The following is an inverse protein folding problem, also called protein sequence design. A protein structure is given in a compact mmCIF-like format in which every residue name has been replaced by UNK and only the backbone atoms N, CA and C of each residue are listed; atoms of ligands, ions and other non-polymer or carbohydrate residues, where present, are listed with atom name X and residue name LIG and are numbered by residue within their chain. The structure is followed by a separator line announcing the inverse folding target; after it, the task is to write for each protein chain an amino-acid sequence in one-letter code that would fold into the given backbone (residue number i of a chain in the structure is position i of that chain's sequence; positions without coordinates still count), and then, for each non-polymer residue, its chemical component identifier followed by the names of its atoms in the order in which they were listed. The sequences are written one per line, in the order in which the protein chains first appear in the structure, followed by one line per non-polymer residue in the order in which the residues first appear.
data_IF_384148239507
#
_entry.id   IF_384148239507
#
_cell.length_a   1.000
_cell.length_b   1.000
_cell.length_c   1.000
_cell.angle_alpha   90.00
_cell.angle_beta   90.00
_cell.angle_gamma   90.00
#
_symmetry.space_group_name_H-M   'P 1'
#
loop_
_entity.id
_entity.type
_entity.pdbx_description
1 polymer ?
#
# COMPACT_ATOMS: atom_id res chain seq x y z
N UNK A 1 25.39 -5.21 -6.93
CA UNK A 1 24.07 -6.03 -6.69
C UNK A 1 23.43 -5.56 -8.28
N UNK A 2 22.46 -6.78 -8.43
CA UNK A 2 21.99 -7.18 -9.74
C UNK A 2 20.36 -6.37 -9.62
N UNK A 3 20.31 -5.35 -10.55
CA UNK A 3 18.86 -4.55 -10.24
C UNK A 3 17.73 -4.75 -10.65
N UNK A 4 17.92 -6.14 -11.37
CA UNK A 4 17.06 -7.17 -11.68
C UNK A 4 16.64 -7.65 -10.53
N UNK A 5 17.71 -8.48 -9.62
CA UNK A 5 17.58 -9.10 -8.07
C UNK A 5 16.37 -8.10 -7.14
N UNK A 6 17.60 -6.73 -6.91
CA UNK A 6 16.81 -5.90 -5.96
C UNK A 6 15.46 -5.70 -6.58
N UNK A 7 14.96 -5.61 -7.55
CA UNK A 7 13.67 -5.44 -8.12
C UNK A 7 13.02 -6.14 -7.49
N UNK A 8 13.03 -7.76 -8.01
CA UNK A 8 11.92 -8.87 -7.55
C UNK A 8 12.30 -8.49 -6.26
N UNK A 9 13.29 -8.81 -5.18
CA UNK A 9 12.66 -8.48 -3.70
C UNK A 9 12.19 -7.48 -3.38
N UNK A 10 12.12 -6.37 -3.99
CA UNK A 10 10.81 -5.25 -3.44
C UNK A 10 9.65 -5.41 -3.95
N UNK A 11 9.25 -6.10 -4.58
CA UNK A 11 8.41 -6.87 -5.59
C UNK A 11 7.65 -8.02 -4.53
N UNK A 12 8.19 -8.76 -4.51
CA UNK A 12 8.16 -9.74 -2.66
C UNK A 12 7.73 -9.17 -2.07
N UNK A 13 8.85 -7.90 -1.11
CA UNK A 13 8.48 -6.89 -0.22
C UNK A 13 6.68 -6.28 -0.32
N UNK A 14 6.59 -5.68 -1.67
CA UNK A 14 5.56 -5.28 -1.63
C UNK A 14 4.51 -6.16 -1.53
N UNK A 15 4.37 -7.54 -2.49
CA UNK A 15 3.21 -8.41 -2.08
C UNK A 15 3.05 -9.01 -0.89
N UNK A 16 4.30 -8.41 0.19
CA UNK A 16 3.96 -9.04 2.01
C UNK A 16 3.28 -8.12 2.54
N UNK A 17 3.86 -6.91 2.08
CA UNK A 17 2.72 -5.96 2.28
C UNK A 17 1.57 -5.32 2.30
N UNK A 18 1.42 -5.34 1.08
CA UNK A 18 0.01 -5.74 0.58
C UNK A 18 -0.80 -7.24 0.97
N UNK A 19 -0.62 -8.18 1.27
CA UNK A 19 -0.89 -9.38 2.38
C UNK A 19 -1.59 -9.62 3.57
N UNK A 20 -0.55 -8.60 3.87
CA UNK A 20 -0.15 -8.54 5.72
C UNK A 20 -1.41 -7.56 5.82
N UNK A 21 -1.78 -6.37 5.00
CA UNK A 21 -2.16 -5.16 5.02
C UNK A 21 -4.10 -5.83 5.02
N UNK A 22 -3.67 -6.71 3.61
CA UNK A 22 -5.19 -7.49 3.02
C UNK A 22 -5.48 -8.25 3.99
N UNK A 23 -4.81 -9.29 4.91
CA UNK A 23 -5.15 -10.20 6.19
C UNK A 23 -5.99 -9.47 7.10
N UNK A 24 -5.00 -8.24 7.91
CA UNK A 24 -5.64 -7.13 8.65
C UNK A 24 -6.72 -6.67 8.46
N UNK A 25 -7.41 -6.08 7.12
CA UNK A 25 -8.92 -5.87 6.52
C UNK A 25 -9.97 -7.17 6.83
N UNK A 26 -9.43 -8.46 6.45
CA UNK A 26 -10.12 -9.76 6.96
C UNK A 26 -10.60 -10.34 7.96
N UNK A 27 -9.98 -9.55 9.11
CA UNK A 27 -9.58 -10.24 10.53
C UNK A 27 -10.61 -8.89 10.89
N UNK A 28 -10.80 -7.80 10.60
CA UNK A 28 -11.89 -6.69 11.28
C UNK A 28 -12.90 -6.43 10.61
N UNK A 29 -12.74 -6.42 9.54
CA UNK A 29 -14.17 -6.30 8.50
C UNK A 29 -14.62 -7.49 8.09
N UNK A 30 -15.77 -7.59 8.76
CA UNK A 30 -16.48 -9.07 8.02
C UNK A 30 -17.12 -8.57 6.79
N UNK A 31 -17.39 -9.86 5.67
CA UNK A 31 -17.74 -9.21 4.46
C UNK A 31 -19.73 -8.68 4.30
N UNK A 32 -20.01 -9.54 6.08
CA UNK A 32 -21.62 -9.29 5.89
C UNK A 32 -21.94 -8.21 5.60
N UNK A 33 -21.46 -6.79 6.03
CA UNK A 33 -21.63 -5.34 5.71
C UNK A 33 -21.12 -4.78 4.31
N UNK A 34 -21.80 -4.41 3.60
CA UNK A 34 -21.61 -3.65 2.21
C UNK A 34 -20.33 -2.65 1.96
N UNK A 35 -20.64 -1.72 3.38
CA UNK A 35 -19.07 -1.05 3.47
C UNK A 35 -17.69 -1.34 3.28
N UNK A 36 -17.41 -2.68 3.44
CA UNK A 36 -16.48 -3.45 3.68
C UNK A 36 -15.80 -4.03 2.53
N UNK A 37 -16.66 -3.72 1.81
CA UNK A 37 -16.41 -4.45 0.11
C UNK A 37 -15.33 -3.60 -0.57
N UNK A 38 -15.39 -2.27 -0.02
CA UNK A 38 -14.49 -1.38 -0.82
C UNK A 38 -13.09 -1.50 -0.43
N UNK A 39 -12.88 -1.40 0.54
CA UNK A 39 -11.53 -1.89 1.42
C UNK A 39 -11.01 -3.74 1.40
N UNK A 40 -12.03 -4.35 1.13
CA UNK A 40 -11.89 -5.97 0.58
C UNK A 40 -11.31 -5.65 -0.97
N UNK A 41 -11.72 -5.00 -2.29
CA UNK A 41 -11.78 -5.11 -2.93
C UNK A 41 -10.02 -3.94 -3.51
N UNK A 42 -9.82 -3.13 -3.01
CA UNK A 42 -8.78 -2.22 -2.72
C UNK A 42 -7.70 -2.98 -2.38
N UNK A 43 -7.90 -4.21 -0.90
CA UNK A 43 -6.82 -4.97 -1.03
C UNK A 43 -6.36 -6.38 -2.15
N UNK A 44 -7.81 -7.02 -2.07
CA UNK A 44 -7.34 -7.33 -3.32
C UNK A 44 -6.57 -7.31 -4.76
N UNK A 45 -6.94 -6.07 -5.46
CA UNK A 45 -6.67 -5.34 -5.98
C UNK A 45 -4.82 -5.21 -5.90
N UNK A 46 -4.85 -4.60 -4.65
CA UNK A 46 -2.55 -4.18 -4.07
C UNK A 46 -2.17 -5.63 -3.88
N UNK A 47 -2.88 -6.62 -3.55
CA UNK A 47 -2.60 -8.14 -3.18
C UNK A 47 -1.82 -8.59 -4.66
N UNK A 48 -2.96 -8.77 -5.71
CA UNK A 48 -2.78 -9.55 -6.99
C UNK A 48 -2.39 -8.42 -8.06
N UNK A 49 -3.20 -7.88 -8.93
CA UNK A 49 -3.23 -7.01 -10.09
C UNK A 49 -1.97 -5.97 -10.19
N UNK A 50 -1.40 -5.56 -8.86
CA UNK A 50 -0.27 -4.39 -8.96
C UNK A 50 0.62 -5.53 -8.86
N UNK A 51 1.02 -6.45 -8.33
CA UNK A 51 1.84 -6.98 -8.09
C UNK A 51 2.41 -7.68 -9.41
N UNK A 52 1.25 -8.30 -10.08
CA UNK A 52 1.65 -8.58 -11.43
C UNK A 52 2.14 -7.65 -12.23
N UNK A 53 1.29 -6.51 -12.74
CA UNK A 53 1.80 -5.31 -13.15
C UNK A 53 3.06 -4.77 -13.03
N UNK A 54 3.37 -4.89 -11.87
CA UNK A 54 5.13 -4.89 -11.59
C UNK A 54 5.71 -5.88 -11.90
N UNK A 55 5.20 -7.08 -12.34
CA UNK A 55 6.34 -7.92 -13.00
C UNK A 55 6.87 -7.51 -14.54
N UNK A 56 5.69 -6.72 -15.26
CA UNK A 56 6.17 -6.29 -16.28
C UNK A 56 6.42 -4.59 -16.55
N UNK A 57 7.47 -4.40 -17.68
CA UNK A 57 8.00 -2.75 -17.62
C UNK A 57 7.05 -2.04 -18.06
N UNK A 58 6.23 -2.45 -18.66
CA UNK A 58 4.89 -1.60 -20.34
C UNK A 58 3.90 -1.40 -18.71
N UNK A 59 3.61 -2.37 -17.79
CA UNK A 59 2.67 -2.15 -16.90
C UNK A 59 3.13 -1.32 -15.45
N UNK A 60 4.33 -1.03 -15.59
CA UNK A 60 5.17 -0.34 -13.84
C UNK A 60 4.45 0.55 -13.95
N UNK A 61 4.19 1.96 -15.04
CA UNK A 61 3.82 2.71 -14.27
C UNK A 61 2.45 3.04 -13.96
N UNK A 62 1.33 2.09 -14.69
CA UNK A 62 0.29 2.17 -14.31
C UNK A 62 -0.23 1.51 -12.84
N UNK A 63 0.85 0.25 -12.40
CA UNK A 63 0.94 -0.47 -11.17
C UNK A 63 0.74 0.94 -10.05
N UNK A 64 2.01 1.46 -10.46
CA UNK A 64 2.37 2.98 -9.44
C UNK A 64 1.05 3.64 -9.31
N UNK A 65 0.91 4.01 -10.07
CA UNK A 65 -0.90 4.94 -10.52
C UNK A 65 -1.74 4.34 -9.65
N UNK A 66 -2.07 3.16 -9.87
CA UNK A 66 -3.40 2.44 -9.31
C UNK A 66 -3.06 1.80 -7.87
N UNK A 67 -1.36 1.93 -7.64
CA UNK A 67 -1.64 1.54 -6.10
C UNK A 67 -1.70 2.90 -5.30
N UNK A 68 -0.83 4.08 -6.19
CA UNK A 68 -1.20 5.48 -5.45
C UNK A 68 -2.24 5.87 -5.48
N UNK A 69 -3.59 5.42 -6.01
CA UNK A 69 -5.17 5.90 -6.08
C UNK A 69 -5.39 5.11 -4.77
N UNK A 70 -5.12 3.64 -4.49
CA UNK A 70 -5.41 3.22 -3.43
C UNK A 70 -5.17 3.78 -2.32
N UNK A 71 -3.65 3.87 -1.99
CA UNK A 71 -3.00 4.65 -0.84
C UNK A 71 -3.42 5.81 -0.26
N UNK A 72 -4.10 6.86 -1.46
CA UNK A 72 -4.71 8.17 -1.27
C UNK A 72 -6.29 7.78 -0.57
N UNK A 73 -7.15 6.88 -1.14
CA UNK A 73 -8.51 6.39 -0.87
C UNK A 73 -8.30 5.81 0.54
N UNK A 74 -7.35 4.86 0.58
CA UNK A 74 -7.08 4.50 1.90
C UNK A 74 -6.49 5.27 3.29
N UNK A 75 -5.65 6.31 2.96
CA UNK A 75 -5.16 7.04 4.15
C UNK A 75 -6.72 8.22 4.23
N UNK A 76 -7.34 8.83 3.00
CA UNK A 76 -8.28 9.64 3.10
C UNK A 76 -9.87 8.95 4.64
N UNK A 77 -9.86 7.14 3.81
CA UNK A 77 -11.19 6.55 4.71
C UNK A 77 -11.00 6.11 6.04
N UNK A 78 -9.28 5.82 6.33
CA UNK A 78 -8.82 5.44 7.64
C UNK A 78 -8.31 7.28 8.39
N UNK A 79 -8.08 7.85 7.63
CA UNK A 79 -8.14 9.41 8.79
C UNK A 79 -9.43 9.53 9.03
N UNK A 80 -10.31 9.67 8.58
CA UNK A 80 -11.76 9.97 8.84
C UNK A 80 -12.28 9.27 9.79
N UNK A 81 -12.32 7.71 9.47
CA UNK A 81 -12.70 7.17 10.03
C UNK A 81 -12.10 7.14 11.63
N UNK A 82 -10.90 7.25 11.52
CA UNK A 82 -10.25 7.89 13.08
C UNK A 82 -11.01 8.67 13.46
N UNK A 83 -11.22 10.03 13.16
CA UNK A 83 -11.57 11.45 13.40
C UNK A 83 -13.10 10.86 14.04
N UNK A 84 -13.49 10.83 13.33
CA UNK A 84 -15.50 10.13 13.60
C UNK A 84 -15.37 9.79 15.09
N UNK A 85 -14.52 7.99 15.53
CA UNK A 85 -14.36 7.49 15.85
C UNK A 85 -13.11 7.54 17.76
N UNK A 86 -12.96 9.04 17.53
CA UNK A 86 -11.90 9.21 18.46
C UNK A 86 -12.38 9.54 19.75
N UNK A 87 -12.28 9.05 20.68
CA UNK A 87 -12.33 9.22 21.85
C UNK A 87 -11.57 10.19 22.74
N UNK A 88 -12.25 11.11 23.33
CA UNK A 88 -11.50 12.33 24.22
C UNK A 88 -10.89 11.17 25.28
N UNK A 89 -9.94 11.34 26.39
CA UNK A 89 -9.17 12.99 25.70
C UNK A 89 -7.87 12.78 24.83
N UNK A 90 -7.59 13.72 24.32
CA UNK A 90 -6.42 13.95 23.26
C UNK A 90 -4.83 13.94 23.88
N UNK A 91 -4.42 12.49 23.82
CA UNK A 91 -2.77 12.10 24.23
C UNK A 91 -2.69 11.81 23.25
N UNK A 92 -0.79 11.84 22.52
CA UNK A 92 -0.35 11.72 21.83
C UNK A 92 0.04 9.97 21.84
N UNK A 93 0.19 9.08 22.61
CA UNK A 93 0.07 7.77 22.50
C UNK A 93 -1.21 7.31 21.89
N UNK A 94 -2.48 7.98 22.36
CA UNK A 94 -3.81 7.08 21.83
C UNK A 94 -4.07 7.50 20.68
N UNK A 95 -3.44 8.41 19.64
CA UNK A 95 -3.25 9.28 18.53
C UNK A 95 -2.26 8.17 17.78
N UNK A 96 -1.20 7.60 18.70
CA UNK A 96 -1.01 6.81 17.72
C UNK A 96 -0.84 5.47 17.60
N UNK A 97 -1.56 4.82 18.89
CA UNK A 97 -1.63 3.14 19.40
C UNK A 97 -3.68 2.98 19.00
N UNK A 98 -4.34 3.81 19.16
CA UNK A 98 -6.03 3.75 19.19
C UNK A 98 -6.51 4.43 17.97
N UNK A 99 -5.49 4.42 17.05
CA UNK A 99 -6.18 5.20 15.34
C UNK A 99 -5.82 4.67 14.19
N UNK A 100 -5.60 5.04 13.53
CA UNK A 100 -5.78 4.01 12.03
C UNK A 100 -3.75 4.75 11.60
N UNK A 101 -3.35 5.33 12.37
CA UNK A 101 -2.20 6.06 11.98
C UNK A 101 -1.17 5.41 12.20
N UNK A 102 -1.01 4.41 12.82
CA UNK A 102 -0.22 3.20 12.49
C UNK A 102 -0.44 2.59 10.87
N UNK A 103 -1.87 2.15 10.73
CA UNK A 103 -2.16 1.32 9.39
C UNK A 103 -1.63 2.23 8.13
N UNK A 104 -2.23 3.93 8.44
CA UNK A 104 -2.06 4.81 7.41
C UNK A 104 -0.36 4.79 6.98
N UNK A 105 0.60 5.06 8.83
CA UNK A 105 2.24 4.95 8.17
C UNK A 105 2.69 3.68 7.30
N UNK A 106 2.17 2.43 7.52
CA UNK A 106 2.33 1.13 6.78
C UNK A 106 1.83 1.43 5.52
N UNK A 107 0.84 1.81 4.76
CA UNK A 107 0.14 2.48 3.50
C UNK A 107 1.06 3.20 3.06
N UNK A 108 1.52 4.18 3.35
CA UNK A 108 2.88 5.21 2.86
C UNK A 108 3.35 4.31 2.48
N UNK A 109 4.18 3.61 3.67
CA UNK A 109 5.85 2.37 3.54
C UNK A 109 5.06 2.12 2.19
N UNK A 110 4.12 1.37 1.86
CA UNK A 110 3.86 0.86 0.69
C UNK A 110 4.03 1.29 -0.76
N UNK A 111 3.45 2.70 0.00
CA UNK A 111 3.77 3.52 -1.46
C UNK A 111 5.03 4.20 -2.12
N UNK A 112 6.06 4.27 -1.15
CA UNK A 112 7.55 4.85 -1.57
C UNK A 112 8.12 3.20 -2.02
N UNK A 113 7.73 1.94 -1.49
CA UNK A 113 8.10 1.00 -1.89
C UNK A 113 7.77 0.76 -3.38
N UNK A 114 6.88 0.87 -3.62
CA UNK A 114 6.24 0.35 -5.09
C UNK A 114 6.88 1.74 -6.35
N UNK A 115 7.05 3.14 -5.68
CA UNK A 115 7.95 3.96 -6.19
C UNK A 115 9.09 3.54 -6.40
N UNK A 116 9.87 2.82 -5.28
CA UNK A 116 11.03 2.56 -5.56
C UNK A 116 11.35 1.26 -7.00
N UNK A 117 10.20 0.24 -6.72
CA UNK A 117 9.84 -0.74 -7.83
C UNK A 117 9.79 0.10 -8.96
N UNK A 118 9.16 1.05 -9.75
CA UNK A 118 8.97 1.66 -10.63
C UNK A 118 10.13 2.55 -11.05
N UNK A 119 10.30 3.11 -10.01
CA UNK A 119 12.15 3.89 -10.53
C UNK A 119 13.21 3.06 -11.05
N UNK A 120 13.40 1.71 -10.63
CA UNK A 120 14.20 0.51 -11.00
C UNK A 120 13.97 0.89 -12.17
N UNK A 121 13.12 0.47 -13.12
CA UNK A 121 12.38 0.36 -14.33
C UNK A 121 12.83 1.04 -15.52
N UNK A 122 12.70 2.47 -15.03
CA UNK A 122 13.80 3.87 -15.78
C UNK A 122 14.66 4.26 -15.22
N UNK A 123 15.79 3.50 -14.47
CA UNK A 123 16.84 4.53 -14.00
C UNK A 123 17.65 4.28 -15.89
N UNK A 124 18.80 5.52 -15.87
CA UNK A 124 19.22 5.61 -17.10
C UNK A 124 20.53 4.98 -16.55
N UNK A 125 21.27 3.92 -17.00
CA UNK A 125 22.52 3.47 -16.96
C UNK A 125 23.20 4.61 -17.24
N UNK A 126 24.01 5.27 -16.30
CA UNK A 126 25.08 6.62 -16.57
C UNK A 126 25.86 5.75 -18.10
N UNK A 127 25.75 6.56 -18.99
CA UNK A 127 26.73 6.57 -19.87
C UNK A 127 27.99 6.11 -20.05
N UNK A 128 28.47 5.27 -19.97
CA UNK A 128 30.22 5.48 -19.60
C UNK A 128 30.92 5.57 -20.73
N UNK A 129 31.07 6.94 -20.50
CA UNK A 129 31.70 8.03 -21.66
C UNK A 129 33.34 7.12 -21.69
#
# INVERSE_FOLDING_TARGET
MNIKSLRTSMIVALFLVSLGGFLLHLRIHHLDNPANFIPFLCGLISMTVVIVMFMYKKTAAYAYLINGIIVVLGTITMAHFSYVHFTAPFFIGKIFLNTLFADIAILIGKFFLSKAIYESYFIKEPEVI
#
